data_IF_324442246371
#
_entry.id   IF_324442246371
#
_cell.length_a   1.000
_cell.length_b   1.000
_cell.length_c   1.000
_cell.angle_alpha   90.00
_cell.angle_beta   90.00
_cell.angle_gamma   90.00
#
_symmetry.space_group_name_H-M   'P 1'
#
loop_
_entity.id
_entity.type
_entity.pdbx_description
1 polymer ?
#
# COMPACT_ATOMS: atom_id res chain seq x y z
N UNK A 1 30.94 -1.82 10.09
CA UNK A 1 31.74 -0.99 10.02
C UNK A 1 32.01 -0.28 8.83
N UNK A 2 31.79 1.11 8.17
CA UNK A 2 32.23 0.68 6.46
C UNK A 2 33.75 1.48 5.96
N UNK A 3 34.68 0.06 5.86
CA UNK A 3 36.08 0.39 6.18
C UNK A 3 36.32 1.13 4.78
N UNK A 4 36.01 1.31 4.11
CA UNK A 4 36.29 1.67 2.26
C UNK A 4 35.26 2.98 2.38
N UNK A 5 36.07 3.95 1.59
CA UNK A 5 35.13 5.12 1.48
C UNK A 5 34.36 5.20 0.43
N UNK A 6 34.08 4.01 -0.50
CA UNK A 6 33.07 3.72 -1.42
C UNK A 6 31.67 3.06 -0.19
N UNK A 7 32.42 1.95 0.89
CA UNK A 7 31.34 1.80 1.75
C UNK A 7 30.48 3.13 2.25
N UNK A 8 31.45 3.28 3.14
CA UNK A 8 31.33 5.01 3.70
C UNK A 8 29.86 5.75 2.96
N UNK A 9 30.86 5.98 1.21
CA UNK A 9 29.08 6.52 0.98
C UNK A 9 27.73 5.90 0.43
N UNK A 10 28.22 4.27 0.10
CA UNK A 10 26.60 3.44 0.54
C UNK A 10 26.04 3.28 1.97
N UNK A 11 26.83 3.85 2.20
CA UNK A 11 25.90 3.91 4.18
C UNK A 11 24.70 5.09 4.08
N UNK A 12 25.54 6.07 3.50
CA UNK A 12 24.68 7.65 3.84
C UNK A 12 24.13 7.77 2.52
N UNK A 13 24.25 6.83 1.24
CA UNK A 13 23.06 7.13 0.22
C UNK A 13 21.80 6.04 1.06
N UNK A 14 21.74 5.00 1.77
CA UNK A 14 21.44 3.93 2.28
C UNK A 14 20.26 4.57 3.39
N UNK A 15 20.89 5.30 3.93
CA UNK A 15 19.94 6.00 5.18
C UNK A 15 19.14 7.21 4.44
N UNK A 16 19.58 7.99 3.63
CA UNK A 16 18.81 8.85 2.75
C UNK A 16 17.21 8.17 2.28
N UNK A 17 17.63 7.02 1.35
CA UNK A 17 16.67 6.22 0.34
C UNK A 17 16.06 5.28 1.74
N UNK A 18 16.30 5.13 2.79
CA UNK A 18 15.73 3.90 3.62
C UNK A 18 14.43 5.02 4.14
N UNK A 19 14.90 6.58 4.67
CA UNK A 19 13.79 7.25 5.36
C UNK A 19 12.90 7.73 4.12
N UNK A 20 13.06 8.23 3.16
CA UNK A 20 12.31 8.39 1.85
C UNK A 20 11.35 7.43 1.80
N UNK A 21 12.08 6.13 1.67
CA UNK A 21 11.35 4.27 1.09
C UNK A 21 10.29 4.25 2.20
N UNK A 22 10.60 5.06 3.59
CA UNK A 22 9.76 4.61 5.08
C UNK A 22 8.20 5.33 4.75
N UNK A 23 8.34 6.45 4.39
CA UNK A 23 7.57 7.60 4.06
C UNK A 23 6.37 7.12 2.80
N UNK A 24 7.04 6.73 1.99
CA UNK A 24 6.16 5.82 0.70
C UNK A 24 5.19 4.59 0.89
N UNK A 25 6.15 3.62 2.14
CA UNK A 25 5.48 2.56 2.60
C UNK A 25 4.16 2.87 3.32
N UNK A 26 4.67 3.80 4.30
CA UNK A 26 3.90 4.17 5.46
C UNK A 26 2.31 4.68 4.21
N UNK A 27 2.30 5.86 3.67
CA UNK A 27 1.47 6.25 2.75
C UNK A 27 0.54 4.88 2.25
N UNK A 28 1.24 3.86 1.60
CA UNK A 28 0.26 3.12 0.83
C UNK A 28 -0.18 2.05 2.46
N UNK A 29 0.23 1.92 3.57
CA UNK A 29 -0.19 1.22 4.06
C UNK A 29 -1.45 1.82 4.84
N UNK A 30 -1.43 2.83 4.83
CA UNK A 30 -2.36 3.78 5.05
C UNK A 30 -3.91 3.74 4.88
N UNK A 31 -3.45 4.00 3.22
CA UNK A 31 -4.53 4.01 2.13
C UNK A 31 -5.54 2.80 2.42
N UNK A 32 -4.22 1.70 2.69
CA UNK A 32 -4.93 0.07 2.35
C UNK A 32 -5.90 -0.04 3.78
N UNK A 33 -5.27 0.53 5.18
CA UNK A 33 -5.39 0.33 6.51
C UNK A 33 -7.58 1.35 6.51
N UNK A 34 -6.93 2.79 5.53
CA UNK A 34 -8.34 3.45 5.52
C UNK A 34 -9.41 2.19 4.60
N UNK A 35 -9.29 1.57 3.87
CA UNK A 35 -10.38 0.28 3.03
C UNK A 35 -10.69 -0.31 3.55
N UNK A 36 -10.02 -0.98 4.68
CA UNK A 36 -9.80 -1.77 5.69
C UNK A 36 -10.61 -1.68 6.43
N UNK A 37 -10.90 -0.38 6.94
CA UNK A 37 -11.79 0.16 8.23
C UNK A 37 -13.23 0.10 7.66
N UNK A 38 -13.56 0.59 6.39
CA UNK A 38 -14.85 1.41 5.90
C UNK A 38 -15.27 -0.40 5.95
N UNK A 39 -14.15 -1.11 5.41
CA UNK A 39 -15.46 -2.55 5.38
C UNK A 39 -15.63 -2.97 6.38
N UNK A 40 -14.94 -3.46 7.63
CA UNK A 40 -14.83 -3.45 8.93
C UNK A 40 -15.93 -2.81 9.54
N UNK A 41 -16.18 -1.72 9.73
CA UNK A 41 -17.78 -0.77 9.64
C UNK A 41 -18.50 -0.93 8.77
N UNK A 42 -18.83 -1.69 7.74
CA UNK A 42 -19.73 -2.19 7.24
C UNK A 42 -20.52 -1.11 5.92
N UNK A 43 -19.78 -0.54 5.74
CA UNK A 43 -19.85 0.45 4.97
C UNK A 43 -19.46 0.68 3.32
N UNK A 44 -20.37 -0.01 2.65
CA UNK A 44 -20.27 -0.18 1.32
C UNK A 44 -20.34 1.03 0.79
N UNK A 45 -20.28 1.69 0.71
CA UNK A 45 -20.35 3.11 -0.45
C UNK A 45 -18.69 4.62 -0.16
N UNK A 46 -18.43 4.26 1.15
CA UNK A 46 -17.61 4.33 1.67
C UNK A 46 -16.29 3.73 1.42
N UNK A 47 -16.53 2.26 1.53
CA UNK A 47 -15.27 1.42 1.37
C UNK A 47 -15.02 1.38 -0.41
N UNK A 48 -15.72 1.76 -0.95
CA UNK A 48 -15.70 1.48 -2.60
C UNK A 48 -14.53 3.09 -3.16
N UNK A 49 -15.13 4.14 -2.10
CA UNK A 49 -14.71 5.49 -2.57
C UNK A 49 -13.59 5.37 -1.86
N UNK A 50 -13.06 4.63 -1.18
CA UNK A 50 -11.85 4.46 -0.43
C UNK A 50 -10.62 3.46 -1.41
N UNK A 51 -11.86 2.54 -1.90
CA UNK A 51 -10.55 1.68 -2.28
C UNK A 51 -10.35 2.31 -3.91
N UNK A 52 -11.36 2.66 -4.34
CA UNK A 52 -10.75 3.65 -5.49
C UNK A 52 -9.59 4.33 -6.04
N UNK A 53 -9.72 5.38 -4.24
CA UNK A 53 -8.89 6.40 -3.93
C UNK A 53 -7.53 5.78 -3.42
N UNK A 54 -7.65 4.37 -2.93
CA UNK A 54 -6.23 3.75 -2.66
C UNK A 54 -5.33 2.97 -4.31
N UNK A 55 -5.96 2.12 -5.15
CA UNK A 55 -5.64 1.51 -6.40
C UNK A 55 -4.81 2.52 -6.99
N UNK A 56 -4.69 3.79 -7.66
CA UNK A 56 -3.91 4.65 -7.80
C UNK A 56 -2.57 4.82 -6.92
N UNK A 57 -2.48 5.00 -5.89
CA UNK A 57 -1.75 5.17 -4.95
C UNK A 57 -0.98 3.64 -4.96
N UNK A 58 -1.57 2.71 -4.43
CA UNK A 58 -1.00 1.57 -4.73
C UNK A 58 -0.03 0.93 -5.89
N UNK A 59 -0.93 1.53 -7.20
CA UNK A 59 0.08 1.11 -9.04
C UNK A 59 1.12 2.13 -8.91
N UNK A 60 1.22 3.36 -8.89
CA UNK A 60 2.55 4.25 -8.37
C UNK A 60 3.48 3.71 -7.75
N UNK A 61 2.99 3.19 -6.76
CA UNK A 61 4.12 2.59 -5.85
C UNK A 61 4.99 1.21 -6.12
N UNK A 62 3.82 0.68 -6.67
CA UNK A 62 4.63 -0.40 -7.61
C UNK A 62 5.47 0.15 -8.87
N UNK A 63 5.05 0.69 -9.43
CA UNK A 63 5.98 1.49 -10.61
C UNK A 63 7.34 2.00 -9.99
N UNK A 64 7.16 2.77 -8.95
CA UNK A 64 8.56 3.41 -7.99
C UNK A 64 9.08 2.06 -7.57
N UNK A 65 9.01 1.23 -7.59
CA UNK A 65 9.93 -0.13 -6.67
C UNK A 65 9.62 -0.20 -5.62
N UNK A 66 8.49 0.47 -4.79
CA UNK A 66 8.54 0.27 -3.31
C UNK A 66 7.59 -0.60 -2.99
N UNK A 67 7.04 -1.49 -3.29
CA UNK A 67 6.48 -2.66 -3.60
C UNK A 67 6.76 -3.33 -4.98
N UNK A 68 6.54 -4.42 -4.54
CA UNK A 68 6.42 -5.44 -5.88
C UNK A 68 5.46 -5.61 -6.52
N UNK A 69 5.35 -5.86 -7.64
CA UNK A 69 3.97 -5.50 -9.13
C UNK A 69 2.86 -6.95 -8.39
N UNK A 70 3.33 -7.97 -7.93
CA UNK A 70 2.89 -9.26 -7.61
C UNK A 70 2.15 -8.82 -6.06
N UNK A 71 2.93 -8.30 -5.16
CA UNK A 71 2.33 -7.40 -3.97
C UNK A 71 1.13 -6.27 -4.09
N UNK A 72 1.61 -5.78 -4.95
CA UNK A 72 0.65 -4.84 -5.63
C UNK A 72 -1.01 -5.11 -6.01
N UNK A 73 -0.88 -6.57 -6.81
CA UNK A 73 -2.08 -7.14 -7.27
C UNK A 73 -2.72 -7.93 -6.52
N UNK A 74 -1.21 -8.97 -5.59
CA UNK A 74 -2.54 -9.11 -4.19
C UNK A 74 -3.47 -8.15 -3.28
N UNK A 75 -2.58 -7.01 -2.97
CA UNK A 75 -3.43 -6.13 -1.96
C UNK A 75 -4.69 -5.83 -2.71
N UNK A 76 -5.13 -5.45 -4.26
CA UNK A 76 -5.91 -5.21 -4.96
C UNK A 76 -6.89 -6.22 -5.10
N UNK A 77 -6.57 -7.23 -5.24
CA UNK A 77 -7.48 -8.61 -5.54
C UNK A 77 -8.10 -9.31 -4.02
N UNK A 78 -7.32 -8.59 -2.51
CA UNK A 78 -7.98 -9.41 -1.39
C UNK A 78 -8.59 -8.23 -1.11
N UNK A 79 -8.35 -7.12 -1.47
CA UNK A 79 -9.50 -5.63 -1.20
C UNK A 79 -10.79 -5.73 -2.01
N UNK A 80 -10.89 -6.38 -3.42
CA UNK A 80 -11.69 -6.26 -4.15
C UNK A 80 -12.32 -7.27 -3.64
N UNK A 81 -12.18 -8.33 -3.14
CA UNK A 81 -12.90 -9.64 -2.63
C UNK A 81 -13.85 -9.09 -1.23
N UNK A 82 -13.33 -8.93 -0.41
CA UNK A 82 -13.93 -8.21 0.49
C UNK A 82 -14.73 -7.52 0.36
N UNK A 83 -15.03 -6.03 -0.52
CA UNK A 83 -16.36 -5.04 -0.89
C UNK A 83 -17.19 -6.13 -1.50
N UNK A 84 -17.03 -7.05 -2.22
CA UNK A 84 -17.47 -7.99 -3.04
C UNK A 84 -18.24 -8.93 -2.08
N UNK A 85 -17.62 -9.15 -1.62
CA UNK A 85 -18.26 -10.60 0.05
C UNK A 85 -19.80 -9.57 0.93
N UNK A 86 -18.89 -8.13 1.32
CA UNK A 86 -19.98 -7.33 1.71
C UNK A 86 -21.17 -7.21 1.11
N UNK A 87 -21.05 -6.77 -0.48
CA UNK A 87 -22.17 -6.57 -0.99
C UNK A 87 -23.15 -7.48 -1.31
N UNK A 88 -22.68 -8.61 -1.31
CA UNK A 88 -22.95 -9.99 -1.40
C UNK A 88 -24.27 -10.38 -0.22
N UNK A 89 -23.10 -10.21 0.87
CA UNK A 89 -23.98 -10.55 2.43
C UNK A 89 -25.06 -8.60 2.82
N UNK A 90 -24.95 -8.31 2.17
CA UNK A 90 -26.21 -6.95 1.95
C UNK A 90 -27.39 -7.36 1.64
N UNK A 91 -27.27 -7.91 0.02
CA UNK A 91 -28.33 -8.29 -0.54
C UNK A 91 -29.02 -9.70 -0.80
N UNK A 92 -28.07 -10.56 0.04
CA UNK A 92 -28.98 -11.48 0.96
C UNK A 92 -29.47 -11.46 1.86
#
# INVERSE_FOLDING_TARGET
MANSPSAKKRAIQAEKRRSHNASLRSMVRTYIKNVVKAIDAKDLEKARTAYTAAVPVIDRMADKGIIHKNKAARHKSRLNGHIKALGEAAAA
#
